data_IF_214848426044
#
_entry.id   IF_214848426044
#
_cell.length_a   1.000
_cell.length_b   1.000
_cell.length_c   1.000
_cell.angle_alpha   90.00
_cell.angle_beta   90.00
_cell.angle_gamma   90.00
#
_symmetry.space_group_name_H-M   'P 1'
#
loop_
_entity.id
_entity.type
_entity.pdbx_description
1 polymer ?
#
# COMPACT_ATOMS: atom_id res chain seq x y z
N UNK A 1 -13.44 31.53 6.08
CA UNK A 1 -12.71 31.01 5.62
C UNK A 1 -12.81 29.31 5.64
N UNK A 2 -13.42 28.90 4.84
CA UNK A 2 -14.30 27.74 4.49
C UNK A 2 -13.14 26.46 5.18
N UNK A 3 -13.75 25.39 5.61
CA UNK A 3 -13.36 24.28 6.32
C UNK A 3 -13.79 22.83 5.09
N UNK A 4 -14.64 23.29 4.05
CA UNK A 4 -14.51 22.24 3.11
C UNK A 4 -13.87 21.78 2.61
N UNK A 5 -12.78 20.95 1.83
CA UNK A 5 -12.20 20.28 1.16
C UNK A 5 -13.13 20.53 -0.17
N UNK A 6 -13.06 21.23 -1.55
CA UNK A 6 -13.40 20.93 -2.61
C UNK A 6 -13.96 19.69 -3.07
N UNK A 7 -15.17 19.47 -3.85
CA UNK A 7 -16.33 18.17 -3.85
C UNK A 7 -15.68 17.05 -4.78
N UNK A 8 -14.48 17.23 -5.73
CA UNK A 8 -14.11 16.94 -7.04
C UNK A 8 -13.00 15.90 -7.43
N UNK A 9 -12.82 15.59 -5.49
CA UNK A 9 -11.57 14.58 -5.62
C UNK A 9 -12.46 13.01 -5.44
N UNK A 10 -12.15 12.22 -6.28
CA UNK A 10 -12.34 10.62 -5.61
C UNK A 10 -12.09 10.69 -4.49
N UNK A 11 -13.29 9.56 -3.79
CA UNK A 11 -13.46 9.27 -2.42
C UNK A 11 -12.11 8.34 -1.68
N UNK A 12 -11.68 7.69 -2.88
CA UNK A 12 -10.41 6.68 -2.50
C UNK A 12 -9.50 7.98 -1.90
N UNK A 13 -8.77 9.18 -2.25
CA UNK A 13 -8.02 10.01 -2.30
C UNK A 13 -8.46 10.71 -1.48
N UNK A 14 -9.37 11.24 -0.61
CA UNK A 14 -9.71 11.44 0.46
C UNK A 14 -9.44 10.80 1.68
N UNK A 15 -9.99 9.53 1.45
CA UNK A 15 -9.66 8.60 2.46
C UNK A 15 -8.02 8.48 2.72
N UNK A 16 -7.14 8.53 1.55
CA UNK A 16 -6.00 8.21 1.49
C UNK A 16 -4.93 9.07 1.79
N UNK A 17 -5.65 10.37 1.85
CA UNK A 17 -5.14 11.92 2.46
C UNK A 17 -5.47 12.03 4.15
N UNK A 18 -6.44 10.99 4.38
CA UNK A 18 -6.80 11.44 5.94
C UNK A 18 -6.46 10.22 6.28
N UNK A 19 -5.60 9.13 6.26
CA UNK A 19 -4.42 8.55 7.22
C UNK A 19 -2.89 9.50 7.00
N UNK A 20 -2.39 10.18 8.53
CA UNK A 20 -1.23 10.82 8.49
C UNK A 20 -0.41 9.83 7.85
N UNK A 21 -0.05 8.44 8.41
CA UNK A 21 0.86 7.69 8.11
C UNK A 21 1.19 7.52 6.84
N UNK A 22 0.05 6.88 6.24
CA UNK A 22 0.21 6.55 4.34
C UNK A 22 0.32 7.63 3.68
N UNK A 23 -0.32 8.59 4.00
CA UNK A 23 -0.93 9.87 3.34
C UNK A 23 0.32 10.52 2.46
N UNK A 24 1.00 10.91 3.79
CA UNK A 24 2.60 11.22 3.47
C UNK A 24 3.50 11.07 2.74
N UNK A 25 3.56 9.23 2.97
CA UNK A 25 4.80 8.58 2.24
C UNK A 25 4.31 8.38 0.44
N UNK A 26 2.66 8.16 0.76
CA UNK A 26 2.14 8.12 -0.54
C UNK A 26 2.23 9.37 -1.59
N UNK A 27 1.98 10.92 -1.00
CA UNK A 27 1.67 11.61 -1.47
C UNK A 27 3.79 11.86 -2.22
N UNK A 28 4.63 11.36 -0.95
CA UNK A 28 6.23 11.88 -1.57
C UNK A 28 6.28 10.56 -2.86
N UNK A 29 5.92 9.46 -2.49
CA UNK A 29 6.05 8.66 -4.23
C UNK A 29 5.65 8.90 -5.14
N UNK A 30 4.00 9.88 -4.71
CA UNK A 30 3.42 10.13 -6.19
C UNK A 30 3.92 11.72 -6.89
N UNK A 31 4.87 12.67 -6.01
CA UNK A 31 5.17 13.76 -6.51
C UNK A 31 6.83 14.10 -6.70
N UNK A 32 6.80 12.84 -5.74
CA UNK A 32 8.85 13.19 -5.48
C UNK A 32 9.62 12.84 -6.63
N UNK A 33 10.86 12.57 -6.46
CA UNK A 33 12.07 12.61 -7.57
C UNK A 33 11.51 10.59 -7.81
N UNK A 34 12.71 10.28 -8.55
CA UNK A 34 13.07 8.55 -9.22
C UNK A 34 13.26 8.13 -7.67
N UNK A 35 14.41 8.98 -6.88
CA UNK A 35 15.08 8.54 -5.47
C UNK A 35 14.16 7.97 -4.78
N UNK A 36 12.71 8.30 -4.56
CA UNK A 36 11.72 8.26 -3.74
C UNK A 36 10.90 7.22 -3.48
N UNK A 37 10.96 6.40 -4.82
CA UNK A 37 10.37 4.89 -4.67
C UNK A 37 11.45 4.23 -4.28
N UNK A 38 12.55 4.43 -3.94
CA UNK A 38 13.49 3.15 -2.98
C UNK A 38 13.62 3.86 -1.79
N UNK A 39 13.08 4.94 -0.81
CA UNK A 39 12.59 5.04 0.17
C UNK A 39 11.62 4.52 0.53
N UNK A 40 10.96 4.45 -0.27
CA UNK A 40 9.14 3.86 -0.13
C UNK A 40 9.27 2.44 0.07
N UNK A 41 9.66 1.84 -0.80
CA UNK A 41 10.82 0.31 -0.54
C UNK A 41 11.06 0.00 0.52
N UNK A 42 11.83 0.57 1.18
CA UNK A 42 12.91 0.34 2.04
C UNK A 42 12.20 0.46 3.35
N UNK A 43 11.20 1.74 3.36
CA UNK A 43 10.25 1.89 4.37
C UNK A 43 8.71 0.05 4.81
N UNK A 44 8.66 -0.31 3.88
CA UNK A 44 7.89 -1.39 3.36
C UNK A 44 8.30 -2.27 4.12
N UNK A 45 9.82 -2.67 3.68
CA UNK A 45 10.29 -3.56 3.78
C UNK A 45 10.66 -3.84 5.59
N UNK A 46 11.11 -2.33 5.73
CA UNK A 46 11.37 -2.32 7.52
C UNK A 46 10.40 -2.44 8.13
N UNK A 47 8.79 -2.01 8.00
CA UNK A 47 7.84 -2.02 8.48
C UNK A 47 6.94 -3.82 8.78
N UNK A 48 8.01 -4.15 7.19
CA UNK A 48 7.70 -6.07 7.29
C UNK A 48 8.44 -6.43 8.18
N UNK A 49 9.45 -6.39 8.47
CA UNK A 49 10.52 -6.71 9.38
C UNK A 49 10.52 -6.76 10.59
N UNK A 50 9.60 -5.62 10.96
CA UNK A 50 9.17 -4.93 12.47
C UNK A 50 7.79 -5.87 12.66
N UNK A 51 7.28 -6.44 11.38
CA UNK A 51 5.40 -7.03 11.81
C UNK A 51 5.98 -8.30 11.90
N UNK A 52 6.99 -8.97 11.64
CA UNK A 52 7.96 -10.32 12.06
C UNK A 52 8.44 -10.55 12.85
N UNK A 53 9.06 -9.25 13.34
CA UNK A 53 9.35 -9.11 15.12
C UNK A 53 8.40 -9.27 16.09
N UNK A 54 7.60 -8.45 15.59
CA UNK A 54 6.35 -8.30 16.71
C UNK A 54 5.27 -9.86 16.90
N UNK A 55 4.71 -9.96 15.86
CA UNK A 55 4.03 -11.11 15.70
C UNK A 55 4.12 -12.26 15.41
N UNK A 56 5.88 -12.35 14.99
CA UNK A 56 6.60 -13.71 14.33
C UNK A 56 5.54 -14.59 12.90
N UNK A 57 5.70 -15.95 13.19
CA UNK A 57 4.92 -16.44 11.98
C UNK A 57 3.44 -16.02 11.39
N UNK A 58 2.76 -15.55 11.86
CA UNK A 58 1.60 -15.27 11.69
C UNK A 58 2.20 -13.68 10.04
N UNK A 59 3.45 -13.10 10.59
CA UNK A 59 3.58 -11.64 9.50
C UNK A 59 3.87 -12.76 8.49
N UNK A 60 4.76 -13.44 8.37
CA UNK A 60 5.25 -14.46 7.03
C UNK A 60 3.94 -15.37 6.68
N UNK A 61 2.72 -15.97 7.17
CA UNK A 61 1.58 -16.79 6.44
C UNK A 61 0.67 -16.05 5.54
N UNK A 62 0.48 -14.62 6.49
CA UNK A 62 -0.27 -13.99 6.01
C UNK A 62 -0.05 -13.46 4.12
N UNK A 63 1.02 -13.12 3.85
CA UNK A 63 1.47 -12.26 2.96
C UNK A 63 1.24 -13.94 1.75
N UNK A 64 1.72 -15.50 2.24
CA UNK A 64 2.05 -16.31 1.84
C UNK A 64 0.29 -16.44 0.98
N UNK A 65 -0.41 -16.68 2.30
CA UNK A 65 -1.68 -16.84 2.06
C UNK A 65 -2.69 -15.93 1.09
N UNK A 66 -2.56 -14.80 1.29
CA UNK A 66 -3.19 -13.35 0.27
C UNK A 66 -2.31 -14.26 -1.16
N UNK A 67 -1.42 -14.72 -1.79
CA UNK A 67 -0.89 -15.23 -3.03
C UNK A 67 -1.35 -16.21 -3.45
N UNK A 68 -1.59 -17.16 -2.48
CA UNK A 68 -2.92 -18.15 -2.72
C UNK A 68 -4.19 -17.63 -4.27
N UNK A 69 -5.06 -16.43 -3.37
CA UNK A 69 -5.99 -16.14 -4.50
C UNK A 69 -5.62 -15.69 -5.41
N UNK A 70 -4.56 -14.65 -5.52
CA UNK A 70 -3.86 -14.24 -6.51
C UNK A 70 -3.37 -15.27 -7.39
N UNK A 71 -2.66 -16.48 -7.23
CA UNK A 71 -2.59 -16.94 -8.27
C UNK A 71 -4.00 -17.45 -8.92
N UNK A 72 -4.59 -18.02 -8.15
CA UNK A 72 -5.70 -18.79 -8.60
C UNK A 72 -6.58 -17.38 -10.04
N UNK A 73 -6.16 -15.92 -9.20
CA UNK A 73 -6.84 -14.97 -10.29
C UNK A 73 -5.96 -14.83 -11.55
N UNK A 74 -4.94 -15.29 -11.44
CA UNK A 74 -4.16 -15.06 -12.67
C UNK A 74 -4.19 -16.50 -13.30
N UNK A 75 -4.12 -17.47 -12.87
CA UNK A 75 -4.41 -18.57 -13.44
C UNK A 75 -5.41 -18.54 -14.31
N UNK A 76 -6.92 -18.10 -13.85
CA UNK A 76 -8.39 -17.83 -14.33
C UNK A 76 -8.07 -16.90 -15.57
N UNK A 77 -7.49 -15.47 -15.28
CA UNK A 77 -7.14 -14.61 -16.08
C UNK A 77 -6.02 -15.01 -17.85
N UNK A 78 -5.52 -16.16 -17.61
CA UNK A 78 -4.67 -16.21 -18.78
C UNK A 78 -5.40 -17.47 -19.04
N UNK A 79 -6.15 -18.49 -18.54
CA UNK A 79 -7.46 -19.28 -19.34
C UNK A 79 -8.37 -18.32 -19.97
N UNK A 80 -8.43 -17.11 -19.50
CA UNK A 80 -10.09 -16.46 -20.38
C UNK A 80 -9.82 -15.96 -21.69
N UNK A 81 -8.48 -15.79 -22.49
CA UNK A 81 -8.19 -15.80 -23.14
C UNK A 81 -8.23 -13.88 -23.49
#
# INVERSE_FOLDING_TARGET
MSLAPPPDLPLWRRLVYAVPVFGWMLRDVLHGGRENIYYALFTLVALWIMAIMTWGYPAMILPALALVPTAFLGLILITRG
#
